data_IF_217231259653
#
_entry.id   IF_217231259653
#
_cell.length_a   1.000
_cell.length_b   1.000
_cell.length_c   1.000
_cell.angle_alpha   90.00
_cell.angle_beta   90.00
_cell.angle_gamma   90.00
#
_symmetry.space_group_name_H-M   'P 1'
#
loop_
_entity.id
_entity.type
_entity.pdbx_description
1 polymer ?
#
# COMPACT_ATOMS: atom_id res chain seq x y z
N UNK A 1 -20.11 8.52 -55.93
CA UNK A 1 -19.84 9.72 -55.07
C UNK A 1 -20.39 9.60 -54.10
N UNK A 2 -20.46 8.74 -53.17
CA UNK A 2 -20.92 8.95 -51.61
C UNK A 2 -21.11 7.46 -51.00
N UNK A 3 -19.31 7.22 -50.50
CA UNK A 3 -19.03 6.11 -49.73
C UNK A 3 -17.88 6.39 -49.38
N UNK A 4 -17.19 7.27 -49.23
CA UNK A 4 -15.66 7.70 -48.98
C UNK A 4 -15.60 8.81 -47.44
N UNK A 5 -16.79 9.16 -47.01
CA UNK A 5 -16.36 10.16 -45.88
C UNK A 5 -16.95 10.00 -44.53
N UNK A 6 -17.12 8.55 -44.52
CA UNK A 6 -17.38 8.08 -42.80
C UNK A 6 -17.15 7.54 -41.70
N UNK A 7 -15.46 7.07 -42.50
CA UNK A 7 -14.66 6.25 -41.71
C UNK A 7 -13.64 7.53 -40.97
N UNK A 8 -13.32 8.13 -41.13
CA UNK A 8 -12.34 9.23 -40.59
C UNK A 8 -12.73 10.48 -39.64
N UNK A 9 -13.83 10.08 -38.65
CA UNK A 9 -14.27 10.88 -37.36
C UNK A 9 -15.20 10.38 -36.27
N UNK A 10 -14.20 8.96 -36.02
CA UNK A 10 -14.16 8.38 -34.70
C UNK A 10 -13.12 7.69 -34.70
N UNK A 11 -11.56 7.79 -34.90
CA UNK A 11 -10.62 7.95 -34.04
C UNK A 11 -11.07 8.46 -32.52
N UNK A 12 -11.24 7.86 -31.53
CA UNK A 12 -11.42 7.94 -30.38
C UNK A 12 -10.38 8.74 -29.96
N UNK A 13 -10.40 9.66 -29.42
CA UNK A 13 -8.93 10.29 -28.03
C UNK A 13 -9.01 9.03 -27.27
N UNK A 14 -8.63 8.00 -28.16
CA UNK A 14 -7.28 7.34 -26.94
C UNK A 14 -5.85 8.73 -27.19
N UNK A 15 -6.26 9.37 -25.41
CA UNK A 15 -5.46 10.54 -25.27
C UNK A 15 -4.22 9.11 -24.62
N UNK A 16 -3.22 9.10 -25.78
CA UNK A 16 -1.90 8.83 -25.62
C UNK A 16 -1.47 9.53 -24.53
N UNK A 17 -1.73 8.47 -23.29
CA UNK A 17 -1.08 9.31 -22.19
C UNK A 17 0.42 9.24 -22.11
N UNK A 18 0.68 10.36 -22.29
CA UNK A 18 2.15 10.74 -22.67
C UNK A 18 2.98 10.75 -21.33
N UNK A 19 4.14 9.87 -21.44
CA UNK A 19 5.08 10.03 -19.95
C UNK A 19 4.67 10.75 -18.80
N UNK A 20 4.25 10.52 -17.87
CA UNK A 20 3.75 11.76 -17.05
C UNK A 20 5.02 11.53 -16.08
N UNK A 21 5.77 12.71 -15.66
CA UNK A 21 6.85 12.89 -14.23
C UNK A 21 6.33 12.64 -13.47
N UNK A 22 6.94 11.66 -12.49
CA UNK A 22 6.85 11.20 -11.11
C UNK A 22 6.19 12.43 -10.40
N UNK A 23 4.59 12.19 -10.18
CA UNK A 23 3.97 13.64 -9.56
C UNK A 23 2.80 12.91 -8.14
N UNK A 24 3.19 13.61 -7.15
CA UNK A 24 2.01 13.34 -6.41
C UNK A 24 0.85 14.98 -5.90
N UNK A 25 -0.54 13.96 -6.30
CA UNK A 25 -1.25 15.19 -6.33
C UNK A 25 -2.70 14.05 -5.18
N UNK A 26 -3.68 15.28 -4.96
CA UNK A 26 -4.74 14.82 -4.71
C UNK A 26 -5.22 13.90 -5.70
N UNK A 27 -5.95 12.85 -5.22
CA UNK A 27 -6.66 11.79 -5.97
C UNK A 27 -7.35 12.18 -6.75
N UNK A 28 -7.53 11.76 -8.22
CA UNK A 28 -8.93 11.78 -8.95
C UNK A 28 -9.36 10.75 -9.19
N UNK A 29 -10.75 10.64 -10.05
CA UNK A 29 -11.06 9.63 -10.80
C UNK A 29 -10.83 9.45 -11.87
N UNK A 30 -10.73 8.75 -12.88
CA UNK A 30 -10.61 8.36 -14.18
C UNK A 30 -11.28 9.28 -15.36
N UNK A 31 -12.22 10.29 -14.97
CA UNK A 31 -12.50 11.30 -15.68
C UNK A 31 -12.14 12.55 -15.20
N UNK A 32 -10.96 12.65 -14.36
CA UNK A 32 -10.12 13.81 -13.93
C UNK A 32 -11.10 14.55 -12.94
N UNK A 33 -12.10 14.33 -12.64
CA UNK A 33 -12.85 14.73 -11.63
C UNK A 33 -12.28 14.41 -10.13
N UNK A 34 -12.32 15.53 -9.26
CA UNK A 34 -11.67 15.42 -7.89
C UNK A 34 -12.07 14.84 -6.94
N UNK A 35 -11.55 13.59 -6.64
CA UNK A 35 -12.26 13.08 -5.60
C UNK A 35 -12.75 13.46 -4.44
N UNK A 36 -11.56 14.45 -3.63
CA UNK A 36 -11.78 15.07 -2.26
C UNK A 36 -11.11 16.57 -2.81
N UNK A 37 -12.07 17.27 -2.89
CA UNK A 37 -11.55 18.89 -3.11
C UNK A 37 -11.36 19.80 -1.57
N UNK A 38 -11.72 19.22 -0.52
CA UNK A 38 -11.83 19.78 0.76
C UNK A 38 -10.05 19.47 1.29
N UNK A 39 -10.01 20.96 1.76
CA UNK A 39 -8.65 20.70 2.74
C UNK A 39 -8.48 19.71 3.47
N UNK A 40 -7.02 19.24 3.71
CA UNK A 40 -6.36 18.04 4.59
C UNK A 40 -7.33 18.23 5.84
N UNK A 41 -7.22 19.34 6.37
CA UNK A 41 -7.86 19.58 7.52
C UNK A 41 -6.96 18.61 8.67
N UNK A 42 -7.94 18.25 9.36
CA UNK A 42 -7.19 17.47 10.52
C UNK A 42 -7.39 15.96 10.49
N UNK A 43 -7.28 15.46 9.21
CA UNK A 43 -7.12 13.80 8.75
C UNK A 43 -5.94 13.87 8.04
N UNK A 44 -5.72 12.84 8.14
CA UNK A 44 -4.50 11.41 7.74
C UNK A 44 -4.21 11.96 6.40
N UNK A 45 -2.71 12.23 5.65
CA UNK A 45 -3.21 12.11 3.95
C UNK A 45 -2.75 10.35 3.67
N UNK A 46 -3.55 10.01 3.14
CA UNK A 46 -3.00 8.13 2.60
C UNK A 46 -2.64 8.70 1.12
N UNK A 47 -1.36 8.12 0.93
CA UNK A 47 -0.63 7.68 -0.39
C UNK A 47 -1.19 6.84 -0.91
N UNK A 48 -1.71 6.83 -2.14
CA UNK A 48 -1.73 5.36 -3.11
C UNK A 48 -0.49 5.36 -4.17
N UNK A 49 0.22 4.41 -3.95
CA UNK A 49 1.39 3.91 -4.54
C UNK A 49 1.13 2.65 -5.49
N UNK A 50 0.99 2.85 -6.74
CA UNK A 50 0.61 1.78 -7.88
C UNK A 50 1.68 0.89 -8.31
N UNK A 51 1.76 -0.18 -8.87
CA UNK A 51 3.06 -1.41 -9.67
C UNK A 51 3.13 -0.87 -10.89
N UNK A 52 3.70 -1.88 -11.63
CA UNK A 52 4.13 -2.06 -13.01
C UNK A 52 2.96 -2.15 -13.73
N UNK A 53 2.72 -1.82 -15.10
CA UNK A 53 1.99 -1.66 -15.61
C UNK A 53 0.42 -0.80 -15.68
N UNK A 54 0.13 0.22 -14.43
CA UNK A 54 -0.58 0.77 -13.68
C UNK A 54 -0.60 2.24 -13.66
N UNK A 55 -1.68 3.06 -13.53
CA UNK A 55 -1.06 4.19 -12.82
C UNK A 55 -2.39 4.32 -11.80
N UNK A 56 -2.99 5.35 -11.83
CA UNK A 56 -3.62 5.91 -10.25
C UNK A 56 -5.20 5.49 -10.74
N UNK A 57 -5.25 5.16 -12.48
CA UNK A 57 -6.65 4.55 -12.79
C UNK A 57 -6.88 3.18 -12.10
N UNK A 58 -5.65 2.48 -11.36
CA UNK A 58 -5.48 1.22 -10.29
C UNK A 58 -6.41 1.36 -9.38
N UNK A 59 -7.18 2.51 -8.65
CA UNK A 59 -7.58 2.98 -7.35
C UNK A 59 -9.39 3.78 -7.80
N UNK A 60 -9.71 3.64 -8.95
CA UNK A 60 -10.76 3.93 -9.59
C UNK A 60 -12.11 3.61 -8.29
N UNK A 61 -11.89 2.00 -8.18
CA UNK A 61 -12.82 1.38 -7.28
C UNK A 61 -12.80 1.25 -6.05
N UNK A 62 -11.52 1.87 -5.29
CA UNK A 62 -11.03 2.25 -3.98
C UNK A 62 -11.73 3.77 -3.70
N UNK A 63 -11.21 4.36 -4.28
CA UNK A 63 -11.93 5.97 -4.31
C UNK A 63 -12.90 6.05 -4.01
N UNK A 64 -14.15 5.42 -5.44
CA UNK A 64 -15.31 5.21 -5.44
C UNK A 64 -15.97 4.76 -4.02
N UNK A 65 -15.80 3.67 -3.44
CA UNK A 65 -16.28 3.06 -1.86
C UNK A 65 -15.40 3.90 -0.97
N UNK A 66 -14.52 4.87 -1.01
CA UNK A 66 -14.16 5.86 -0.45
C UNK A 66 -15.37 7.14 -0.57
N UNK A 67 -15.63 7.55 -1.55
CA UNK A 67 -16.37 8.36 -1.25
C UNK A 67 -17.75 8.60 -0.93
N UNK A 68 -18.01 7.23 -0.72
CA UNK A 68 -19.40 6.42 -0.61
C UNK A 68 -19.15 6.48 1.00
N UNK A 69 -17.90 6.48 2.02
CA UNK A 69 -18.51 6.03 2.90
C UNK A 69 -17.94 7.30 4.27
N UNK A 70 -18.98 8.12 4.43
CA UNK A 70 -18.84 8.88 5.45
C UNK A 70 -17.72 9.41 7.03
N UNK A 71 -17.17 7.98 7.28
CA UNK A 71 -16.29 7.48 8.11
C UNK A 71 -15.19 7.45 7.82
N UNK A 72 -15.12 7.19 6.50
CA UNK A 72 -13.62 7.11 5.69
C UNK A 72 -13.17 8.28 5.36
N UNK A 73 -13.80 9.11 4.73
CA UNK A 73 -13.91 10.98 4.20
C UNK A 73 -13.37 11.31 5.81
N UNK A 74 -13.84 11.33 7.13
CA UNK A 74 -13.26 11.72 8.39
C UNK A 74 -12.05 11.77 8.92
N UNK A 75 -11.22 10.33 8.43
CA UNK A 75 -10.28 9.88 8.54
C UNK A 75 -9.16 10.40 8.09
N UNK A 76 -9.43 10.50 6.50
CA UNK A 76 -8.22 10.14 5.56
C UNK A 76 -8.67 11.09 4.45
N UNK A 77 -7.52 11.43 3.93
CA UNK A 77 -7.70 11.57 2.39
C UNK A 77 -6.59 11.46 1.80
N UNK A 78 -7.33 11.26 0.39
CA UNK A 78 -6.15 10.48 -0.66
C UNK A 78 -5.50 11.64 -1.73
N UNK A 79 -4.29 10.90 -1.42
CA UNK A 79 -3.09 11.01 -2.77
C UNK A 79 -2.55 10.39 -3.52
N UNK A 80 -2.94 10.46 -4.50
CA UNK A 80 -1.92 9.19 -5.62
C UNK A 80 -0.64 9.96 -6.44
N UNK A 81 0.29 8.74 -6.07
CA UNK A 81 1.36 9.17 -6.82
C UNK A 81 1.60 8.34 -8.01
N UNK A 82 1.72 9.29 -8.98
CA UNK A 82 1.48 8.52 -10.54
C UNK A 82 3.16 8.29 -10.47
N UNK A 83 3.16 7.43 -11.43
CA UNK A 83 5.16 7.51 -12.22
C UNK A 83 5.03 6.61 -13.49
N UNK A 84 6.10 6.95 -14.47
CA UNK A 84 6.38 6.12 -15.78
C UNK A 84 6.74 4.53 -15.42
N UNK A 85 6.36 3.66 -15.68
CA UNK A 85 6.62 2.08 -15.63
C UNK A 85 7.37 1.27 -16.93
N UNK A 86 6.26 1.76 -18.25
CA UNK A 86 6.38 1.24 -19.45
C UNK A 86 8.14 1.90 -20.14
N UNK A 87 8.35 0.70 -20.70
CA UNK A 87 9.41 1.18 -21.85
C UNK A 87 9.15 2.58 -22.72
N UNK A 88 7.86 2.56 -22.91
CA UNK A 88 7.54 4.03 -24.17
C UNK A 88 7.49 5.03 -23.06
N UNK A 89 6.49 5.00 -22.01
CA UNK A 89 6.51 6.10 -21.07
C UNK A 89 8.55 6.40 -20.71
N UNK A 90 8.82 5.73 -20.27
CA UNK A 90 10.13 6.19 -19.88
C UNK A 90 11.29 6.48 -20.10
N UNK A 91 11.26 6.12 -21.42
CA UNK A 91 11.78 6.34 -23.01
C UNK A 91 11.23 7.81 -23.26
N UNK A 92 9.93 8.08 -23.40
CA UNK A 92 9.84 9.80 -24.14
C UNK A 92 10.10 10.62 -22.97
N UNK A 93 10.28 10.49 -21.42
CA UNK A 93 10.69 11.59 -20.31
C UNK A 93 12.02 11.01 -20.25
N UNK A 94 13.48 11.94 -20.32
CA UNK A 94 14.45 11.67 -20.02
C UNK A 94 14.60 11.50 -18.39
N UNK A 95 13.76 12.33 -17.84
CA UNK A 95 13.98 12.80 -16.87
C UNK A 95 12.95 11.48 -15.53
N UNK A 96 12.27 10.62 -16.15
CA UNK A 96 12.04 9.21 -15.75
C UNK A 96 12.51 8.60 -14.84
N UNK A 97 11.87 8.45 -14.30
CA UNK A 97 13.23 7.07 -12.95
C UNK A 97 12.98 5.57 -13.37
N UNK A 98 14.33 5.06 -13.34
CA UNK A 98 14.96 3.95 -14.42
C UNK A 98 15.01 2.73 -12.84
N UNK A 99 14.95 2.61 -12.09
CA UNK A 99 15.19 1.74 -10.87
C UNK A 99 13.87 2.09 -9.56
N UNK A 100 13.56 0.85 -9.18
CA UNK A 100 13.13 1.31 -7.64
C UNK A 100 13.19 2.37 -6.84
N UNK A 101 14.76 2.17 -6.26
CA UNK A 101 14.79 3.19 -5.90
C UNK A 101 15.13 4.38 -6.18
N UNK A 102 14.83 5.27 -7.57
CA UNK A 102 15.33 6.03 -7.80
C UNK A 102 13.72 6.38 -8.23
N UNK A 103 12.83 6.02 -8.40
CA UNK A 103 10.99 6.27 -8.09
C UNK A 103 10.96 6.31 -6.68
N UNK A 104 11.77 5.54 -5.27
CA UNK A 104 11.44 5.93 -4.16
C UNK A 104 12.44 7.29 -3.64
N UNK A 105 13.05 7.62 -4.19
CA UNK A 105 13.85 8.84 -4.04
C UNK A 105 13.02 9.81 -4.84
N UNK A 106 11.85 9.67 -6.28
CA UNK A 106 11.33 10.82 -6.50
C UNK A 106 10.19 11.16 -5.46
N UNK A 107 9.54 9.88 -5.14
CA UNK A 107 8.33 10.02 -4.06
C UNK A 107 8.90 10.50 -2.72
N UNK A 108 9.99 10.48 -2.10
CA UNK A 108 10.31 11.58 -1.37
C UNK A 108 10.38 12.99 -1.56
N UNK A 109 10.79 13.25 -3.03
CA UNK A 109 11.20 14.52 -3.50
C UNK A 109 9.82 15.04 -3.53
N UNK A 110 8.61 14.59 -3.92
CA UNK A 110 7.02 14.85 -4.34
C UNK A 110 6.16 15.13 -2.05
N UNK A 111 6.61 14.37 -2.15
CA UNK A 111 6.35 14.12 -0.26
C UNK A 111 6.76 15.56 0.36
N UNK A 112 8.15 15.79 0.38
CA UNK A 112 8.91 16.73 0.72
C UNK A 112 8.29 18.01 0.70
N UNK A 113 7.67 18.00 -1.36
CA UNK A 113 7.12 19.74 -1.92
C UNK A 113 5.30 19.64 -1.11
N UNK A 114 5.23 18.56 -0.20
CA UNK A 114 4.00 19.05 0.49
C UNK A 114 3.76 18.80 1.67
N UNK A 115 5.04 19.01 2.19
CA UNK A 115 5.99 19.24 3.31
C UNK A 115 6.05 20.77 3.59
N UNK A 116 6.75 21.52 2.23
CA UNK A 116 6.90 22.51 2.46
C UNK A 116 5.74 23.93 2.02
N UNK A 117 4.91 23.05 1.33
CA UNK A 117 3.01 23.64 0.92
C UNK A 117 2.70 24.79 2.17
N UNK A 118 2.11 25.33 1.97
CA UNK A 118 1.33 26.23 3.53
C UNK A 118 -0.06 25.52 3.81
N UNK A 119 0.06 25.44 4.81
CA UNK A 119 -1.50 24.87 5.24
C UNK A 119 -3.20 25.68 4.98
N UNK A 120 -2.56 26.20 3.94
CA UNK A 120 -4.17 27.27 4.09
C UNK A 120 -4.18 27.56 2.39
N UNK A 121 -5.61 27.72 1.83
CA UNK A 121 -5.85 27.68 0.29
C UNK A 121 -4.44 28.82 -0.29
N UNK A 122 -4.36 28.74 -1.60
CA UNK A 122 -4.93 27.44 -2.42
C UNK A 122 -4.25 25.92 -2.41
N UNK A 123 -3.04 26.01 -1.89
CA UNK A 123 -2.20 24.98 -1.72
C UNK A 123 -2.08 24.45 -0.54
N UNK A 124 -2.63 23.47 -0.26
CA UNK A 124 -2.81 22.70 1.08
C UNK A 124 -1.72 21.76 0.76
N UNK A 125 -0.57 21.77 1.93
CA UNK A 125 0.55 20.60 2.38
C UNK A 125 0.16 19.48 3.06
N UNK A 126 0.94 19.00 3.28
CA UNK A 126 0.53 17.76 4.27
C UNK A 126 1.21 18.51 5.84
N UNK A 127 1.78 19.99 6.08
CA UNK A 127 1.68 20.36 7.10
C UNK A 127 2.91 19.71 7.94
N UNK A 128 2.76 19.12 9.22
CA UNK A 128 3.77 18.06 10.16
C UNK A 128 3.26 17.32 9.99
N UNK A 129 2.07 16.54 9.41
CA UNK A 129 1.52 15.38 9.75
C UNK A 129 2.16 14.68 9.06
N UNK A 130 1.87 13.24 9.82
CA UNK A 130 2.77 11.27 9.00
C UNK A 130 1.47 11.33 8.38
N UNK A 131 1.83 10.37 7.32
CA UNK A 131 1.38 10.12 6.37
C UNK A 131 0.72 8.61 6.72
N UNK A 132 -0.08 8.03 6.00
CA UNK A 132 0.17 6.33 5.58
C UNK A 132 -0.32 6.03 3.87
N UNK A 133 0.49 5.10 4.00
CA UNK A 133 0.74 4.82 2.27
C UNK A 133 0.49 3.43 2.25
N UNK A 134 -0.65 2.93 1.41
CA UNK A 134 -1.56 1.96 0.33
C UNK A 134 -0.37 1.97 -0.63
N UNK A 135 -0.10 0.56 -1.36
CA UNK A 135 0.63 0.22 -2.37
C UNK A 135 0.15 -0.81 -3.31
N UNK A 136 0.44 -1.09 -4.13
CA UNK A 136 0.29 -2.23 -4.65
C UNK A 136 1.33 -2.98 -5.59
N UNK A 137 1.94 -4.01 -5.57
CA UNK A 137 3.20 -4.30 -6.44
C UNK A 137 4.02 -4.12 -6.10
N UNK A 138 4.76 -3.65 -6.75
CA UNK A 138 6.11 -3.21 -7.03
C UNK A 138 5.54 -1.30 -6.25
N UNK A 139 4.71 -0.72 -6.03
CA UNK A 139 4.88 0.04 -5.38
C UNK A 139 4.95 0.04 -3.87
N UNK A 140 5.08 -1.26 -3.14
CA UNK A 140 4.92 -1.08 -2.19
C UNK A 140 6.91 -1.48 -1.75
N UNK A 141 7.71 -1.73 -2.71
CA UNK A 141 9.15 -1.47 -2.89
C UNK A 141 9.69 -0.26 -3.31
N UNK A 142 8.61 0.74 -4.03
CA UNK A 142 8.96 2.02 -3.77
C UNK A 142 8.79 2.86 -2.69
N UNK A 143 7.67 2.40 -1.89
CA UNK A 143 7.42 3.21 -0.57
C UNK A 143 8.85 2.80 0.64
N UNK A 144 8.94 1.01 0.00
CA UNK A 144 10.18 0.57 1.43
C UNK A 144 11.47 1.36 1.06
N UNK A 145 11.83 1.62 -0.27
CA UNK A 145 13.06 2.38 -0.80
C UNK A 145 13.16 3.95 -0.15
N UNK A 146 11.58 4.66 -0.23
CA UNK A 146 11.37 5.95 0.21
C UNK A 146 11.59 5.74 1.80
N UNK A 147 10.92 4.78 2.57
CA UNK A 147 11.40 4.93 3.81
C UNK A 147 12.53 4.53 4.54
N UNK A 148 13.64 3.72 3.43
CA UNK A 148 14.37 3.09 4.31
C UNK A 148 15.83 3.79 3.67
N UNK A 149 16.01 4.24 2.52
CA UNK A 149 17.13 5.08 1.85
C UNK A 149 17.22 6.90 1.85
N UNK A 150 15.98 7.31 2.26
CA UNK A 150 15.81 8.98 2.15
C UNK A 150 15.38 9.46 3.41
N UNK A 151 16.12 10.28 3.27
CA UNK A 151 16.07 11.01 4.63
C UNK A 151 15.24 12.67 4.12
N UNK A 152 14.40 13.19 4.84
CA UNK A 152 13.99 14.67 4.74
C UNK A 152 14.59 15.98 4.71
N UNK A 153 14.19 17.13 4.41
CA UNK A 153 15.13 18.47 4.54
C UNK A 153 15.17 18.83 6.28
N UNK A 154 14.33 17.81 7.21
CA UNK A 154 14.37 18.51 8.58
C UNK A 154 15.36 16.93 8.83
N UNK A 155 15.92 16.51 8.55
CA UNK A 155 16.95 15.20 8.74
C UNK A 155 16.09 14.03 9.22
N UNK A 156 14.82 13.76 8.97
CA UNK A 156 13.97 12.48 9.36
C UNK A 156 14.19 11.48 8.37
N UNK A 157 14.19 10.17 8.99
CA UNK A 157 14.10 9.25 7.60
C UNK A 157 12.75 9.20 7.30
N UNK A 158 12.80 8.68 5.68
CA UNK A 158 10.91 8.29 4.89
C UNK A 158 10.96 7.19 5.88
N UNK A 159 10.91 6.92 6.66
CA UNK A 159 9.57 5.57 7.36
C UNK A 159 9.60 6.79 8.67
N UNK A 160 10.10 7.70 9.28
CA UNK A 160 9.71 8.51 10.64
C UNK A 160 8.53 9.56 9.72
N UNK A 161 7.87 9.69 8.61
CA UNK A 161 7.15 10.31 8.28
C UNK A 161 6.06 9.11 8.34
N UNK A 162 6.22 8.17 8.29
CA UNK A 162 4.74 7.20 7.58
C UNK A 162 4.03 6.43 9.18
N UNK A 163 3.04 6.42 9.23
CA UNK A 163 2.33 5.90 10.35
C UNK A 163 2.61 4.23 10.04
N UNK A 164 1.64 3.94 8.62
CA UNK A 164 1.82 2.44 8.63
C UNK A 164 2.48 2.25 6.61
N UNK A 165 2.59 1.41 6.59
CA UNK A 165 3.18 0.87 4.80
C UNK A 165 2.28 -0.05 4.84
N UNK A 166 0.77 -0.21 4.06
CA UNK A 166 0.16 -1.26 3.70
C UNK A 166 0.48 -1.77 2.09
N UNK A 167 1.16 -2.79 1.64
CA UNK A 167 1.07 -3.41 0.96
C UNK A 167 0.31 -4.69 0.27
N UNK A 168 0.01 -4.30 -0.80
CA UNK A 168 -1.14 -5.52 -1.47
C UNK A 168 -0.20 -6.23 -2.57
N UNK A 169 -0.32 -7.45 -2.21
CA UNK A 169 0.90 -8.33 -3.82
C UNK A 169 1.93 -7.56 -3.59
N UNK A 170 2.90 -7.07 -2.99
CA UNK A 170 3.98 -6.65 -3.21
C UNK A 170 5.39 -7.81 -3.18
N UNK A 171 6.39 -7.53 -4.42
CA UNK A 171 6.99 -8.79 -4.20
C UNK A 171 8.42 -8.27 -3.20
N UNK A 172 8.11 -8.57 -1.83
CA UNK A 172 9.42 -8.43 -0.84
C UNK A 172 10.40 -8.87 -0.82
N UNK A 173 10.24 -10.45 -1.31
CA UNK A 173 11.47 -11.20 -1.68
C UNK A 173 11.91 -11.25 -2.87
N UNK A 174 11.29 -11.00 -4.15
CA UNK A 174 11.03 -10.93 -5.26
C UNK A 174 9.81 -11.51 -5.89
N UNK A 175 9.88 -11.61 -7.40
CA UNK A 175 9.12 -12.68 -8.04
C UNK A 175 9.84 -13.60 -8.89
N UNK A 176 10.05 -14.82 -8.91
CA UNK A 176 10.18 -15.54 -9.71
C UNK A 176 10.17 -15.36 -11.07
N UNK A 177 9.04 -15.11 -11.46
CA UNK A 177 8.63 -14.26 -13.10
C UNK A 177 9.36 -13.48 -13.15
N UNK A 178 10.15 -12.61 -12.79
CA UNK A 178 10.93 -11.43 -12.99
C UNK A 178 12.33 -12.19 -13.71
N UNK A 179 12.74 -13.05 -13.11
CA UNK A 179 14.02 -14.46 -13.43
C UNK A 179 13.49 -15.00 -14.90
N UNK A 180 11.97 -15.75 -14.85
CA UNK A 180 11.53 -16.91 -15.41
C UNK A 180 10.87 -15.54 -17.16
N UNK A 181 10.80 -14.25 -16.70
CA UNK A 181 10.38 -13.65 -17.82
C UNK A 181 10.57 -13.81 -19.37
N UNK A 182 12.01 -14.33 -19.28
CA UNK A 182 12.70 -14.77 -20.61
C UNK A 182 12.56 -16.26 -21.30
N UNK A 183 11.93 -16.57 -20.67
CA UNK A 183 11.14 -18.18 -21.08
C UNK A 183 9.39 -18.45 -20.72
N UNK A 184 8.49 -17.65 -20.80
CA UNK A 184 6.68 -17.50 -20.66
C UNK A 184 6.04 -16.65 -21.25
N UNK A 185 5.71 -17.00 -23.11
CA UNK A 185 5.07 -16.29 -23.48
C UNK A 185 3.56 -16.37 -23.04
N UNK A 186 2.64 -15.21 -23.30
CA UNK A 186 3.15 -14.20 -24.66
C UNK A 186 1.41 -13.26 -23.87
N UNK A 187 1.28 -12.86 -22.85
CA UNK A 187 0.62 -11.80 -22.29
C UNK A 187 0.88 -11.14 -20.77
N UNK A 188 1.35 -12.03 -19.95
CA UNK A 188 2.09 -11.53 -18.45
C UNK A 188 3.61 -11.23 -19.25
N UNK A 189 4.04 -11.96 -20.01
CA UNK A 189 5.27 -11.48 -21.18
C UNK A 189 4.78 -9.62 -21.65
N UNK A 190 3.10 -9.57 -22.05
CA UNK A 190 3.09 -8.31 -23.10
C UNK A 190 2.90 -6.93 -21.84
N UNK A 191 2.74 -7.33 -20.55
CA UNK A 191 2.83 -6.67 -19.44
C UNK A 191 4.38 -6.23 -18.71
N UNK A 192 4.69 -7.29 -18.43
CA UNK A 192 6.28 -7.61 -18.21
C UNK A 192 7.44 -6.71 -19.31
N UNK A 193 7.20 -7.57 -20.58
CA UNK A 193 8.39 -6.70 -21.70
C UNK A 193 7.86 -5.27 -22.09
N UNK A 194 6.49 -5.10 -22.25
CA UNK A 194 6.37 -3.64 -21.98
C UNK A 194 7.04 -2.69 -20.85
N UNK A 195 7.42 -3.23 -20.00
CA UNK A 195 7.63 -2.54 -18.25
C UNK A 195 9.31 -2.53 -18.95
N UNK A 196 9.85 -0.95 -18.21
CA UNK A 196 11.40 -0.77 -18.34
C UNK A 196 12.17 -1.79 -17.67
N UNK A 197 12.95 -2.35 -18.05
CA UNK A 197 13.76 -3.39 -17.94
C UNK A 197 14.55 -3.01 -16.36
N UNK A 198 14.76 -1.97 -15.91
CA UNK A 198 15.41 -2.03 -14.38
C UNK A 198 14.51 -1.99 -13.80
N UNK A 199 13.04 -2.00 -13.48
CA UNK A 199 12.33 -2.15 -12.26
C UNK A 199 11.58 -3.80 -12.53
N UNK A 200 12.09 -4.35 -13.69
CA UNK A 200 12.11 -6.05 -13.51
C UNK A 200 13.38 -6.31 -12.81
N UNK A 201 14.51 -6.12 -13.31
CA UNK A 201 16.01 -6.19 -12.13
C UNK A 201 15.62 -6.35 -10.75
N UNK A 202 15.12 -4.73 -10.75
CA UNK A 202 14.99 -4.94 -9.05
C UNK A 202 13.79 -5.12 -8.78
N UNK A 203 13.37 -5.83 -9.49
CA UNK A 203 11.84 -7.10 -8.47
C UNK A 203 12.44 -8.59 -9.03
N UNK A 204 13.89 -9.09 -9.62
CA UNK A 204 14.31 -10.38 -9.62
C UNK A 204 14.42 -10.98 -8.12
N UNK A 205 14.46 -12.00 -7.62
CA UNK A 205 14.18 -13.04 -6.77
C UNK A 205 15.71 -12.92 -5.87
N UNK A 206 15.36 -12.65 -4.72
CA UNK A 206 16.41 -12.78 -3.82
C UNK A 206 17.25 -14.36 -3.06
N UNK A 207 16.19 -15.01 -3.72
CA UNK A 207 16.98 -16.10 -2.94
C UNK A 207 16.79 -16.78 -1.85
N UNK A 208 15.65 -15.79 -0.72
CA UNK A 208 15.50 -15.81 0.76
C UNK A 208 15.33 -17.25 1.37
N UNK A 209 14.85 -18.11 0.87
CA UNK A 209 14.64 -19.04 0.81
C UNK A 209 14.87 -20.25 0.24
N UNK A 210 16.59 -20.06 0.14
CA UNK A 210 17.04 -21.05 -0.79
C UNK A 210 17.26 -21.72 -2.09
N UNK A 211 15.66 -21.33 -2.82
CA UNK A 211 15.64 -21.85 -4.21
C UNK A 211 16.51 -20.98 -4.86
N UNK A 212 17.16 -21.61 -5.70
CA UNK A 212 17.78 -21.37 -6.64
C UNK A 212 17.03 -21.23 -8.32
N UNK A 213 17.23 -19.75 -8.78
CA UNK A 213 16.73 -19.43 -10.24
C UNK A 213 17.52 -20.04 -11.10
N UNK A 214 16.89 -20.19 -12.19
CA UNK A 214 18.36 -20.40 -13.55
C UNK A 214 18.94 -19.35 -13.56
N UNK A 215 18.65 -17.89 -13.32
CA UNK A 215 19.39 -17.11 -13.55
C UNK A 215 20.19 -16.64 -12.41
N UNK A 216 21.93 -16.20 -12.65
CA UNK A 216 23.17 -16.76 -11.94
C UNK A 216 22.97 -15.28 -10.62
N UNK A 217 22.41 -14.07 -10.79
CA UNK A 217 22.14 -13.39 -10.13
C UNK A 217 21.52 -12.67 -9.01
N UNK A 218 21.84 -12.64 -8.20
CA UNK A 218 20.80 -12.41 -7.06
C UNK A 218 20.31 -10.81 -7.47
N UNK A 219 19.33 -10.43 -6.56
CA UNK A 219 19.18 -8.97 -6.77
C UNK A 219 19.65 -8.11 -5.39
N UNK A 220 20.81 -7.62 -5.77
CA UNK A 220 21.32 -7.51 -4.90
C UNK A 220 20.48 -6.09 -3.55
N UNK A 221 20.35 -5.34 -4.53
CA UNK A 221 19.76 -3.86 -4.02
C UNK A 221 18.28 -4.33 -3.03
N UNK A 222 17.54 -5.52 -3.03
CA UNK A 222 16.23 -5.76 -2.83
C UNK A 222 17.01 -6.37 -1.62
N UNK A 223 17.70 -7.72 -1.73
CA UNK A 223 18.56 -8.01 -0.71
C UNK A 223 18.85 -6.90 0.60
N UNK A 224 19.81 -6.38 0.09
CA UNK A 224 19.67 -4.91 0.80
C UNK A 224 18.67 -4.25 1.64
N UNK A 225 17.61 -3.71 0.79
CA UNK A 225 16.65 -3.45 1.45
C UNK A 225 15.61 -3.98 1.94
N UNK A 226 15.68 -5.37 2.52
CA UNK A 226 15.39 -6.51 3.44
C UNK A 226 16.42 -6.41 4.01
N UNK A 227 17.52 -6.09 4.28
CA UNK A 227 18.53 -5.95 5.50
C UNK A 227 19.31 -4.94 6.18
N UNK A 228 17.74 -4.45 6.96
CA UNK A 228 17.86 -3.46 7.76
C UNK A 228 17.17 -3.41 9.26
N UNK A 229 18.05 -3.99 9.93
CA UNK A 229 18.03 -4.87 11.41
C UNK A 229 19.50 -4.71 12.17
N UNK A 230 19.54 -4.01 12.79
CA UNK A 230 20.44 -3.92 13.87
C UNK A 230 21.08 -5.42 14.13
N UNK A 231 21.67 -6.49 13.02
CA UNK A 231 23.07 -7.53 13.21
C UNK A 231 23.89 -7.51 12.01
N UNK A 232 25.20 -7.60 12.63
CA UNK A 232 26.17 -7.74 11.43
C UNK A 232 25.51 -8.81 10.19
N UNK A 233 25.98 -7.93 9.30
CA UNK A 233 25.29 -8.51 7.91
C UNK A 233 24.97 -9.93 7.49
N UNK A 234 23.74 -9.82 6.99
CA UNK A 234 23.33 -11.32 6.84
C UNK A 234 23.97 -11.76 5.65
N UNK A 235 23.90 -12.82 5.48
CA UNK A 235 24.50 -14.32 4.30
C UNK A 235 22.95 -14.25 3.98
N UNK A 236 22.33 -13.94 2.96
CA UNK A 236 21.13 -14.08 1.97
C UNK A 236 21.08 -14.93 0.92
N UNK A 237 21.66 -16.20 0.97
CA UNK A 237 21.48 -17.40 -0.07
C UNK A 237 22.94 -16.53 -1.11
N UNK A 238 22.27 -17.33 -2.55
CA UNK A 238 23.42 -16.92 -3.51
C UNK A 238 23.53 -15.55 -3.62
N UNK A 239 23.10 -14.39 -2.72
CA UNK A 239 23.52 -12.79 -2.36
C UNK A 239 25.05 -12.51 -1.60
N UNK A 240 25.42 -14.02 -1.45
CA UNK A 240 26.53 -13.90 -0.15
C UNK A 240 26.55 -12.83 1.02
N UNK A 241 27.06 -12.37 0.96
CA UNK A 241 27.52 -11.34 2.28
C UNK A 241 26.71 -9.98 1.84
N UNK A 242 25.34 -9.43 2.26
CA UNK A 242 25.37 -8.11 2.05
C UNK A 242 25.50 -7.39 3.07
N UNK A 243 26.16 -5.98 2.86
CA UNK A 243 26.53 -5.06 3.86
C UNK A 243 24.96 -4.67 4.88
N UNK A 244 25.26 -5.20 5.93
CA UNK A 244 24.42 -4.71 6.85
C UNK A 244 23.59 -3.39 6.84
N UNK A 245 22.53 -2.51 7.35
CA UNK A 245 22.78 -0.96 7.07
C UNK A 245 22.67 -0.98 9.10
N UNK A 246 23.73 -0.05 9.18
CA UNK A 246 23.64 -0.16 10.71
C UNK A 246 22.53 0.58 11.39
N UNK A 247 21.77 1.19 10.64
CA UNK A 247 20.21 2.00 10.62
C UNK A 247 19.15 0.54 11.08
N UNK A 248 18.22 1.15 12.04
CA UNK A 248 17.33 0.09 11.94
C UNK A 248 16.12 0.24 10.92
N UNK A 249 15.25 -0.87 10.68
CA UNK A 249 14.53 -0.93 9.53
C UNK A 249 13.21 -0.21 10.08
N UNK A 250 12.26 -0.03 9.16
CA UNK A 250 10.58 0.37 9.59
C UNK A 250 9.89 -0.59 9.75
N UNK A 251 10.10 -1.94 9.68
CA UNK A 251 9.29 -3.26 10.18
C UNK A 251 8.12 -3.19 10.44
N UNK A 252 8.58 -2.76 11.83
CA UNK A 252 7.13 -2.50 12.51
C UNK A 252 6.28 -1.69 12.10
N UNK A 253 6.21 -1.27 10.81
CA UNK A 253 5.06 -0.13 10.33
C UNK A 253 4.44 -0.96 9.39
N UNK A 254 4.75 -1.91 8.83
CA UNK A 254 4.58 -2.77 7.32
C UNK A 254 3.32 -3.85 7.74
N UNK A 255 2.43 -3.25 7.56
CA UNK A 255 1.10 -4.34 7.09
C UNK A 255 0.77 -5.12 5.85
N UNK A 256 1.47 -6.39 5.52
CA UNK A 256 2.18 -6.86 4.48
C UNK A 256 0.09 -7.84 3.90
N UNK A 257 -0.28 -7.78 2.52
CA UNK A 257 -1.11 -8.47 2.31
C UNK A 257 -0.56 -8.99 0.80
N UNK A 258 -0.79 -10.77 1.21
CA UNK A 258 -1.21 -11.36 -0.31
C UNK A 258 -2.10 -12.50 -0.48
N UNK A 259 -2.41 -12.78 -1.42
CA UNK A 259 -2.99 -13.80 -2.39
C UNK A 259 -2.49 -15.10 -2.47
N UNK A 260 -2.78 -15.91 -2.16
CA UNK A 260 -2.17 -17.68 -2.22
C UNK A 260 -2.92 -18.55 -3.57
N UNK A 261 -4.16 -17.73 -4.66
CA UNK A 261 -4.60 -18.37 -5.14
C UNK A 261 -5.53 -18.18 -6.52
N UNK A 262 -5.50 -17.93 -7.37
CA UNK A 262 -6.46 -17.51 -8.63
C UNK A 262 -7.93 -17.74 -8.16
N UNK A 263 -8.36 -16.70 -8.72
CA UNK A 263 -10.10 -17.09 -8.58
C UNK A 263 -10.41 -18.05 -9.35
N UNK A 264 -10.77 -18.89 -9.11
CA UNK A 264 -11.40 -20.31 -10.46
C UNK A 264 -12.56 -19.69 -10.82
N UNK A 265 -13.17 -20.29 -12.01
CA UNK A 265 -14.24 -19.55 -12.27
C UNK A 265 -15.50 -19.98 -11.90
N UNK A 266 -16.65 -18.90 -11.77
CA UNK A 266 -18.40 -19.01 -12.29
C UNK A 266 -18.87 -20.21 -11.64
N UNK A 267 -18.34 -20.08 -10.42
CA UNK A 267 -19.06 -21.45 -9.91
C UNK A 267 -20.73 -20.82 -9.41
N UNK A 268 -21.97 -21.63 -9.63
CA UNK A 268 -23.25 -21.31 -8.75
C UNK A 268 -23.26 -21.54 -7.23
N UNK A 269 -22.65 -20.18 -6.63
CA UNK A 269 -22.85 -20.74 -5.01
C UNK A 269 -24.43 -20.43 -4.91
N UNK A 270 -25.08 -21.32 -3.95
CA UNK A 270 -26.26 -21.29 -3.90
C UNK A 270 -26.37 -20.15 -2.92
N UNK A 271 -28.04 -19.77 -3.70
CA UNK A 271 -28.57 -18.17 -3.27
C UNK A 271 -27.71 -17.24 -3.50
N UNK A 272 -26.93 -17.24 -4.82
CA UNK A 272 -27.46 -15.62 -5.48
C UNK A 272 -25.97 -14.76 -5.41
N UNK A 273 -24.83 -15.37 -6.03
CA UNK A 273 -23.73 -14.21 -6.31
C UNK A 273 -23.28 -14.66 -7.48
N UNK A 274 -22.68 -14.29 -8.20
CA UNK A 274 -21.62 -14.18 -9.28
C UNK A 274 -20.56 -13.44 -9.43
N UNK A 275 -19.24 -14.13 -9.29
CA UNK A 275 -18.26 -13.64 -9.13
C UNK A 275 -16.89 -13.45 -10.30
N UNK A 276 -16.67 -12.80 -11.52
CA UNK A 276 -16.30 -13.06 -12.68
C UNK A 276 -14.71 -13.90 -12.27
N UNK A 277 -13.81 -15.21 -13.05
CA UNK A 277 -13.17 -15.47 -12.32
C UNK A 277 -11.94 -15.05 -13.19
N UNK A 278 -10.45 -15.18 -12.55
CA UNK A 278 -8.82 -14.32 -12.88
C UNK A 278 -9.03 -14.50 -14.22
N UNK A 279 -8.28 -13.17 -14.73
CA UNK A 279 -8.01 -13.50 -16.65
C UNK A 279 -7.82 -14.85 -16.77
N UNK A 280 -7.75 -15.17 -17.89
CA UNK A 280 -7.18 -16.73 -18.42
C UNK A 280 -5.67 -15.92 -18.73
N UNK A 281 -5.44 -14.84 -18.81
CA UNK A 281 -3.92 -14.75 -18.91
C UNK A 281 -2.96 -14.83 -18.01
N UNK A 282 -3.60 -14.96 -16.53
CA UNK A 282 -2.50 -15.39 -15.54
C UNK A 282 -2.49 -16.93 -15.55
N UNK A 283 -3.60 -17.43 -15.66
CA UNK A 283 -3.37 -19.24 -15.70
C UNK A 283 -1.96 -19.86 -15.73
N UNK A 284 -1.31 -19.18 -16.96
CA UNK A 284 -0.15 -19.42 -17.44
C UNK A 284 0.82 -19.76 -16.21
N UNK A 285 0.88 -18.35 -15.44
CA UNK A 285 2.17 -17.65 -14.66
C UNK A 285 2.19 -18.10 -13.60
N UNK A 286 -0.02 -17.88 -12.96
CA UNK A 286 -0.23 -19.31 -11.79
C UNK A 286 0.52 -21.03 -11.72
N UNK A 287 0.36 -21.32 -12.68
CA UNK A 287 0.45 -22.87 -13.00
C UNK A 287 2.16 -23.05 -13.00
N UNK A 288 3.16 -21.58 -13.88
CA UNK A 288 4.19 -22.02 -13.58
C UNK A 288 4.85 -21.88 -12.24
N UNK A 289 4.44 -20.54 -11.39
CA UNK A 289 4.97 -20.60 -9.87
C UNK A 289 4.26 -21.84 -8.58
N UNK A 290 3.34 -22.33 -9.24
CA UNK A 290 2.68 -23.53 -8.76
C UNK A 290 2.96 -24.32 -8.87
N UNK A 291 3.43 -25.30 -10.50
CA UNK A 291 4.00 -26.38 -10.11
C UNK A 291 5.04 -26.60 -11.42
N UNK A 292 5.46 -25.26 -12.05
CA UNK A 292 6.37 -25.39 -13.09
C UNK A 292 7.73 -25.23 -12.10
N UNK A 293 8.00 -24.65 -10.94
CA UNK A 293 9.36 -24.65 -10.07
C UNK A 293 9.32 -26.22 -9.60
N UNK A 294 10.52 -26.04 -8.89
CA UNK A 294 11.03 -27.34 -8.25
C UNK A 294 10.17 -26.99 -6.72
N UNK A 295 10.15 -26.03 -6.52
CA UNK A 295 9.15 -25.73 -5.14
C UNK A 295 7.88 -24.77 -5.86
N UNK A 296 7.01 -25.56 -5.01
CA UNK A 296 5.80 -25.18 -5.21
C UNK A 296 5.59 -24.07 -4.27
N UNK A 297 4.31 -22.80 -4.92
CA UNK A 297 4.07 -21.47 -3.95
C UNK A 297 2.60 -21.45 -4.25
N UNK A 298 1.83 -21.15 -3.23
CA UNK A 298 0.65 -20.22 -2.97
C UNK A 298 1.11 -19.12 -3.98
N UNK A 299 0.04 -18.37 -4.71
CA UNK A 299 0.60 -17.19 -5.55
C UNK A 299 -0.41 -16.80 -6.24
N UNK A 300 -0.37 -15.44 -6.56
CA UNK A 300 -1.60 -14.46 -6.47
C UNK A 300 -1.49 -14.68 -8.58
N UNK A 301 -1.11 -15.53 -9.14
CA UNK A 301 -0.20 -15.42 -10.27
C UNK A 301 1.02 -14.48 -11.06
N UNK A 302 1.57 -13.54 -10.02
CA UNK A 302 2.38 -12.70 -10.13
C UNK A 302 3.39 -12.96 -9.18
N UNK A 303 2.75 -13.14 -8.13
CA UNK A 303 4.04 -13.06 -6.80
C UNK A 303 3.56 -14.22 -5.59
N UNK A 304 4.77 -14.97 -5.61
CA UNK A 304 4.54 -16.18 -4.42
C UNK A 304 4.06 -15.18 -2.97
N UNK A 305 2.77 -16.01 -2.51
CA UNK A 305 2.16 -15.36 -1.13
C UNK A 305 3.21 -15.04 -0.24
N UNK A 306 4.58 -16.11 0.25
CA UNK A 306 5.08 -15.79 0.83
C UNK A 306 6.33 -14.79 0.52
N UNK A 307 6.42 -14.53 -0.39
CA UNK A 307 7.09 -13.31 -1.05
C UNK A 307 6.54 -11.78 -0.33
N UNK A 308 4.70 -12.19 -0.67
CA UNK A 308 4.25 -10.94 -0.45
C UNK A 308 3.23 -10.43 0.90
N UNK A 309 3.81 -11.65 1.47
CA UNK A 309 3.30 -11.54 2.85
C UNK A 309 4.86 -11.06 4.15
N UNK A 310 5.98 -10.98 3.14
CA UNK A 310 7.19 -10.75 3.36
C UNK A 310 7.77 -11.81 4.55
N UNK A 311 8.04 -12.84 4.20
CA UNK A 311 8.08 -14.24 5.51
C UNK A 311 9.61 -14.57 6.08
N UNK A 312 10.08 -14.53 7.17
CA UNK A 312 10.87 -14.52 7.85
C UNK A 312 11.56 -13.33 8.24
N UNK A 313 10.31 -12.67 8.28
CA UNK A 313 11.12 -10.81 9.08
C UNK A 313 9.77 -10.41 10.07
N UNK A 314 9.86 -10.32 11.37
CA UNK A 314 9.26 -9.25 12.50
C UNK A 314 8.67 -8.59 11.57
N UNK A 315 7.08 -8.04 11.36
CA UNK A 315 6.68 -6.93 10.67
C UNK A 315 5.08 -6.50 11.74
N UNK A 316 4.84 -5.84 11.23
CA UNK A 316 3.46 -5.07 12.20
C UNK A 316 2.41 -6.49 12.24
N UNK A 317 1.88 -6.43 10.49
CA UNK A 317 1.24 -7.38 10.58
C UNK A 317 1.18 -8.15 8.80
N UNK A 318 0.70 -9.54 9.17
CA UNK A 318 0.68 -10.28 7.48
C UNK A 318 -1.00 -10.29 7.50
N UNK A 319 -1.69 -9.84 6.62
CA UNK A 319 -2.80 -10.43 5.96
C UNK A 319 -2.85 -11.21 5.29
N UNK A 320 -4.40 -11.78 4.66
CA UNK A 320 -4.33 -12.26 3.12
C UNK A 320 -5.46 -11.82 2.37
N UNK A 321 -5.58 -11.98 1.38
CA UNK A 321 -6.48 -11.39 0.65
C UNK A 321 -7.01 -13.19 0.15
N UNK A 322 -8.47 -13.21 -0.11
CA UNK A 322 -9.37 -14.62 -0.25
C UNK A 322 -9.51 -13.97 -1.85
N UNK A 323 -10.27 -15.32 -2.84
CA UNK A 323 -10.91 -14.84 -4.27
C UNK A 323 -10.34 -13.85 -4.70
N UNK A 324 -9.09 -13.51 -4.76
CA UNK A 324 -8.27 -12.77 -6.05
C UNK A 324 -7.15 -13.13 -6.55
N UNK A 325 -6.77 -12.46 -7.70
CA UNK A 325 -5.58 -12.50 -8.29
C UNK A 325 -5.16 -11.25 -7.95
N UNK A 326 -3.52 -11.30 -8.69
CA UNK A 326 -2.43 -9.79 -8.06
C UNK A 326 -3.46 -8.63 -8.83
N UNK A 327 -4.33 -8.23 -9.91
CA UNK A 327 -4.93 -7.32 -10.42
C UNK A 327 -5.83 -6.97 -9.00
N UNK A 328 -7.03 -7.96 -8.78
CA UNK A 328 -8.22 -8.01 -8.34
C UNK A 328 -7.88 -7.38 -6.87
N UNK A 329 -6.77 -7.39 -6.09
CA UNK A 329 -6.25 -7.05 -5.04
C UNK A 329 -7.00 -5.81 -4.57
N UNK A 330 -5.60 -5.21 -6.13
CA UNK A 330 -6.13 -3.34 -6.06
C UNK A 330 -7.04 -2.85 -6.23
N UNK A 331 -7.55 -3.57 -7.68
CA UNK A 331 -8.98 -2.93 -8.09
C UNK A 331 -10.24 -3.20 -7.74
N UNK A 332 -10.37 -4.56 -7.31
CA UNK A 332 -11.96 -4.81 -6.94
C UNK A 332 -12.15 -5.90 -8.35
N UNK A 333 -13.40 -6.02 -8.50
CA UNK A 333 -13.93 -6.84 -9.10
C UNK A 333 -15.70 -6.41 -9.60
N UNK A 334 -16.59 -6.62 -10.66
CA UNK A 334 -17.62 -6.26 -10.55
C UNK A 334 -18.15 -8.23 -10.56
N UNK A 335 -19.34 -7.69 -9.28
CA UNK A 335 -20.33 -9.12 -9.08
C UNK A 335 -21.77 -8.90 -9.26
N UNK A 336 -22.01 -9.71 -9.57
CA UNK A 336 -23.63 -9.75 -9.51
C UNK A 336 -23.99 -10.66 -8.52
N UNK A 337 -25.11 -9.85 -8.14
CA UNK A 337 -25.38 -10.57 -6.68
C UNK A 337 -27.32 -10.65 -7.03
N UNK A 338 -27.50 -11.37 -6.82
CA UNK A 338 -28.96 -12.28 -7.27
C UNK A 338 -29.64 -12.28 -5.27
N UNK A 339 -31.13 -11.23 -5.50
CA UNK A 339 -31.53 -11.41 -4.42
C UNK A 339 -33.05 -11.89 -4.52
N UNK A 340 -33.96 -11.74 -3.66
CA UNK A 340 -35.24 -12.17 -3.62
C UNK A 340 -36.68 -10.61 -4.22
N UNK A 341 -35.46 -9.56 -4.06
CA UNK A 341 -36.18 -8.39 -4.80
C UNK A 341 -35.11 -8.58 -6.37
N UNK A 342 -34.57 -9.66 -7.09
CA UNK A 342 -34.09 -9.69 -8.18
C UNK A 342 -33.01 -9.40 -8.58
N UNK A 343 -31.87 -9.42 -9.30
CA UNK A 343 -30.36 -9.34 -9.58
C UNK A 343 -29.90 -7.71 -9.74
N UNK A 344 -28.79 -7.97 -8.87
CA UNK A 344 -27.94 -6.22 -9.54
C UNK A 344 -26.64 -6.41 -9.55
N UNK A 345 -25.66 -5.56 -10.32
CA UNK A 345 -24.28 -5.71 -9.74
C UNK A 345 -23.41 -4.41 -9.28
N UNK A 346 -22.61 -4.63 -8.39
CA UNK A 346 -22.05 -4.22 -7.09
C UNK A 346 -20.12 -4.87 -7.77
N UNK A 347 -19.92 -3.71 -7.19
CA UNK A 347 -18.43 -3.60 -7.09
C UNK A 347 -18.06 -4.15 -5.96
N UNK A 348 -17.15 -5.18 -5.66
CA UNK A 348 -16.43 -6.19 -4.73
C UNK A 348 -15.14 -6.17 -4.59
N UNK A 349 -14.58 -6.61 -3.40
CA UNK A 349 -12.64 -6.39 -2.59
C UNK A 349 -12.72 -7.98 -2.74
N UNK A 350 -11.63 -8.29 -2.59
CA UNK A 350 -10.71 -9.57 -1.66
C UNK A 350 -11.59 -9.72 -0.63
N UNK A 351 -11.91 -11.20 -0.41
CA UNK A 351 -12.72 -11.26 1.31
C UNK A 351 -10.94 -11.43 2.12
N UNK A 352 -11.71 -10.92 3.15
CA UNK A 352 -10.94 -10.99 4.32
C UNK A 352 -10.69 -12.51 5.08
N UNK A 353 -11.43 -13.71 4.16
CA UNK A 353 -11.56 -14.94 5.35
C UNK A 353 -11.81 -15.94 4.06
N UNK A 354 -11.27 -17.28 4.57
CA UNK A 354 -11.39 -17.94 3.31
C UNK A 354 -13.56 -18.58 3.77
N UNK A 355 -13.46 -18.86 2.42
CA UNK A 355 -15.14 -19.29 2.35
C UNK A 355 -16.32 -18.43 2.42
N UNK A 356 -15.85 -17.20 3.23
CA UNK A 356 -16.82 -16.42 3.22
C UNK A 356 -17.30 -15.43 1.96
N UNK A 357 -18.29 -15.35 1.41
CA UNK A 357 -18.91 -14.51 0.39
C UNK A 357 -19.88 -13.70 1.10
N UNK A 358 -20.29 -13.66 2.62
CA UNK A 358 -21.29 -12.67 3.41
C UNK A 358 -20.56 -11.58 3.23
N UNK A 359 -20.45 -10.59 2.10
CA UNK A 359 -20.53 -9.07 2.00
C UNK A 359 -21.81 -8.76 2.61
N UNK A 360 -22.24 -8.01 3.39
CA UNK A 360 -22.75 -6.91 3.39
C UNK A 360 -23.35 -5.97 2.43
N UNK A 361 -23.97 -6.78 1.22
CA UNK A 361 -24.19 -6.16 -0.24
C UNK A 361 -24.43 -5.09 -0.52
N UNK A 362 -24.36 -4.00 -0.95
CA UNK A 362 -24.65 -2.95 -1.28
C UNK A 362 -25.90 -2.60 -1.36
N UNK A 363 -26.33 -1.33 -1.72
CA UNK A 363 -27.69 -1.28 -2.53
C UNK A 363 -27.09 -1.25 -4.06
N UNK A 364 -28.34 -1.67 -5.15
CA UNK A 364 -27.81 -1.89 -6.81
C UNK A 364 -26.77 -0.77 -7.44
N UNK A 365 -26.04 0.08 -6.36
CA UNK A 365 -25.08 0.87 -7.07
C UNK A 365 -23.94 1.28 -6.24
N UNK A 366 -23.53 0.00 -4.93
CA UNK A 366 -22.62 0.53 -4.18
C UNK A 366 -21.28 -0.43 -4.27
N UNK A 367 -20.41 -0.35 -3.13
CA UNK A 367 -19.28 -1.07 -3.19
C UNK A 367 -19.05 -1.64 -1.93
N UNK A 368 -19.14 -2.83 -2.42
CA UNK A 368 -18.88 -4.19 -1.42
C UNK A 368 -17.60 -3.96 -0.48
N UNK A 369 -17.55 -3.59 0.66
CA UNK A 369 -16.29 -3.20 1.25
C UNK A 369 -16.39 -3.52 2.77
N UNK A 370 -17.64 -4.09 3.14
CA UNK A 370 -17.74 -4.78 4.39
C UNK A 370 -17.01 -6.18 4.06
N UNK A 371 -16.67 -6.84 4.94
CA UNK A 371 -16.15 -8.58 4.96
C UNK A 371 -14.65 -8.64 3.79
N UNK A 372 -14.81 -7.66 2.96
CA UNK A 372 -13.39 -7.32 2.12
C UNK A 372 -12.41 -6.96 3.09
N UNK A 373 -11.23 -7.30 2.32
CA UNK A 373 -9.36 -6.85 2.95
C UNK A 373 -9.51 -5.16 3.22
N UNK A 374 -10.76 -4.69 2.46
CA UNK A 374 -10.43 -3.25 3.29
C UNK A 374 -11.48 -3.29 4.20
N UNK A 375 -12.67 -3.03 4.71
CA UNK A 375 -13.75 -3.14 4.79
C UNK A 375 -13.88 -4.44 6.16
N UNK A 376 -13.30 -5.50 6.66
CA UNK A 376 -13.53 -6.47 7.52
C UNK A 376 -13.41 -5.76 9.32
N UNK A 377 -13.13 -6.31 10.00
CA UNK A 377 -12.89 -6.08 10.81
C UNK A 377 -11.12 -6.18 11.19
N UNK A 378 -10.32 -5.33 11.47
CA UNK A 378 -9.18 -5.32 11.41
C UNK A 378 -8.26 -5.28 10.20
N UNK A 379 -9.02 -5.23 9.75
CA UNK A 379 -9.11 -4.58 7.52
C UNK A 379 -8.13 -3.64 7.22
N UNK A 380 -7.67 -2.98 6.12
CA UNK A 380 -7.03 -2.02 6.06
C UNK A 380 -7.45 -0.94 6.27
N UNK A 381 -9.04 -0.56 6.70
CA UNK A 381 -9.75 0.81 6.64
C UNK A 381 -9.43 0.55 8.18
N UNK A 382 -9.49 -0.25 9.14
CA UNK A 382 -9.52 -0.64 10.73
C UNK A 382 -8.00 0.03 11.08
N UNK A 383 -6.80 -0.71 10.12
CA UNK A 383 -5.38 -0.15 10.52
C UNK A 383 -5.60 1.50 10.30
N UNK A 384 -6.06 1.82 8.71
CA UNK A 384 -5.76 3.09 9.34
C UNK A 384 -6.23 4.31 10.10
N UNK A 385 -7.79 3.39 10.63
CA UNK A 385 -8.59 4.39 11.73
C UNK A 385 -7.69 4.23 12.79
N UNK A 386 -7.71 3.37 13.64
CA UNK A 386 -6.42 3.02 14.56
C UNK A 386 -5.33 3.90 14.79
N UNK A 387 -4.69 3.71 13.56
CA UNK A 387 -3.64 4.86 13.38
C UNK A 387 -3.68 6.76 13.34
N UNK A 388 -4.87 6.68 12.58
CA UNK A 388 -5.47 8.09 12.92
C UNK A 388 -5.43 7.96 13.78
N UNK A 389 -6.61 7.72 14.44
CA UNK A 389 -7.28 7.96 16.26
C UNK A 389 -5.70 8.31 17.14
N UNK A 390 -5.19 7.32 16.97
CA UNK A 390 -3.68 7.48 17.80
C UNK A 390 -3.39 8.56 17.70
N UNK A 391 -2.64 8.98 16.21
CA UNK A 391 -2.62 10.10 16.04
C UNK A 391 -2.36 11.28 16.59
N UNK A 392 -3.71 11.56 16.61
CA UNK A 392 -4.81 12.49 16.93
C UNK A 392 -4.25 12.75 18.29
N UNK A 393 -4.89 11.96 19.05
CA UNK A 393 -4.65 11.21 20.25
C UNK A 393 -3.27 12.51 20.85
N UNK A 394 -2.29 11.35 20.41
CA UNK A 394 -1.14 11.62 20.83
C UNK A 394 -1.10 13.51 20.20
N UNK A 395 -1.03 13.67 19.13
CA UNK A 395 -0.91 15.11 19.17
C UNK A 395 -1.60 16.42 19.73
N UNK A 396 -2.93 15.98 20.90
CA UNK A 396 -3.70 16.38 21.60
C UNK A 396 -3.16 16.71 22.82
N UNK A 397 -2.69 15.19 23.47
CA UNK A 397 -1.69 15.38 24.26
C UNK A 397 -0.70 15.69 24.99
N UNK A 398 -0.08 15.56 23.55
CA UNK A 398 1.61 16.40 24.10
C UNK A 398 1.06 17.59 24.49
N UNK A 399 0.03 18.60 23.78
CA UNK A 399 -0.31 19.92 24.22
C UNK A 399 -1.25 20.08 25.17
N UNK A 400 -2.35 19.52 25.98
CA UNK A 400 -2.75 19.06 26.83
C UNK A 400 -1.75 19.40 28.43
N UNK A 401 -0.95 18.41 27.99
CA UNK A 401 -0.33 17.60 28.91
C UNK A 401 1.06 18.03 28.87
N UNK A 402 1.94 18.80 28.28
CA UNK A 402 2.76 19.79 27.95
C UNK A 402 3.98 19.68 29.32
N UNK A 403 3.61 20.13 30.18
CA UNK A 403 4.24 19.72 31.45
C UNK A 403 4.72 18.57 31.41
N UNK A 404 4.17 17.33 31.36
CA UNK A 404 5.01 15.97 31.18
C UNK A 404 5.37 15.56 30.05
N UNK A 405 5.37 15.84 28.92
CA UNK A 405 5.59 15.95 27.46
C UNK A 405 6.40 16.38 27.16
N UNK A 406 7.89 16.84 27.04
CA UNK A 406 8.85 17.23 26.31
C UNK A 406 9.81 16.49 26.03
N UNK A 407 10.48 17.25 24.65
CA UNK A 407 9.64 17.95 23.83
C UNK A 407 8.92 17.88 23.56
N UNK A 408 7.75 19.32 23.00
CA UNK A 408 6.51 18.70 22.11
C UNK A 408 7.00 18.48 20.65
N UNK A 409 5.98 17.84 19.79
CA UNK A 409 6.67 17.22 18.14
C UNK A 409 7.36 16.16 18.47
N UNK A 410 7.06 15.47 19.91
CA UNK A 410 8.15 13.97 19.36
C UNK A 410 7.51 13.12 18.51
N UNK A 411 8.36 12.06 17.69
CA UNK A 411 7.65 11.79 16.79
C UNK A 411 6.63 10.38 17.12
N UNK A 412 5.60 9.98 16.64
CA UNK A 412 5.47 8.66 16.71
C UNK A 412 5.72 7.26 16.32
N UNK A 413 6.19 6.35 17.05
CA UNK A 413 6.92 5.03 16.50
C UNK A 413 5.80 4.06 16.82
N UNK A 414 6.10 2.83 16.35
CA UNK A 414 5.60 1.75 16.18
C UNK A 414 5.60 0.47 17.06
N UNK A 415 5.99 -0.08 18.47
CA UNK A 415 6.64 -1.11 18.84
C UNK A 415 6.07 -2.03 19.78
N UNK A 416 5.70 -2.96 20.21
CA UNK A 416 5.52 -4.03 21.00
C UNK A 416 3.97 -3.74 21.06
N UNK A 417 2.90 -3.33 19.90
CA UNK A 417 2.23 -3.53 19.71
C UNK A 417 1.26 -1.81 19.80
N UNK A 418 2.17 -1.24 20.11
CA UNK A 418 2.35 0.37 20.73
C UNK A 418 1.71 1.65 19.82
N UNK A 419 1.30 2.41 19.50
CA UNK A 419 1.27 3.76 19.11
C UNK A 419 1.90 4.74 19.64
N UNK A 420 3.27 4.55 20.02
CA UNK A 420 3.79 5.77 21.10
C UNK A 420 4.32 6.90 20.69
N UNK A 421 4.74 7.69 21.54
CA UNK A 421 5.44 8.53 21.40
C UNK A 421 6.38 9.13 22.99
N UNK A 422 7.80 9.22 22.74
CA UNK A 422 9.03 9.31 23.72
C UNK A 422 9.40 11.04 23.77
N UNK A 423 9.12 11.50 25.40
CA UNK A 423 9.80 12.25 25.67
C UNK A 423 10.73 12.65 26.01
N UNK A 424 12.45 12.83 25.39
CA UNK A 424 13.66 12.87 26.22
C UNK A 424 13.76 13.56 27.15
N UNK A 425 13.09 14.63 27.46
CA UNK A 425 13.49 15.78 28.14
C UNK A 425 12.62 15.50 29.89
N UNK A 426 11.64 15.20 29.69
CA UNK A 426 10.94 14.08 30.68
C UNK A 426 10.63 12.89 31.29
N UNK A 427 11.60 12.19 29.99
CA UNK A 427 11.70 10.43 30.19
C UNK A 427 10.56 9.56 29.84
N UNK A 428 9.58 10.53 29.30
CA UNK A 428 7.93 10.02 29.56
C UNK A 428 7.56 9.50 28.05
N UNK A 429 6.90 8.38 28.24
CA UNK A 429 5.72 8.07 27.24
C UNK A 429 4.65 8.22 27.13
N UNK A 430 4.12 7.92 26.43
CA UNK A 430 2.56 8.73 26.05
C UNK A 430 2.31 7.10 24.63
N UNK A 431 1.26 5.88 24.91
CA UNK A 431 1.40 5.33 23.86
C UNK A 431 -0.38 4.36 23.90
N UNK A 432 -0.73 3.70 22.91
CA UNK A 432 -2.05 3.77 22.63
C UNK A 432 -1.84 2.19 22.18
N UNK A 433 -2.30 1.78 22.80
CA UNK A 433 -2.74 0.10 22.40
C UNK A 433 -4.20 -0.34 22.92
N UNK A 434 -4.71 -1.54 21.94
CA UNK A 434 -5.51 -2.58 22.07
C UNK A 434 -7.01 -1.19 22.46
N UNK A 435 -7.06 -0.28 21.75
CA UNK A 435 -7.63 0.91 22.52
C UNK A 435 -7.88 1.54 24.00
N UNK A 436 -6.68 1.29 24.31
CA UNK A 436 -6.27 2.28 26.11
C UNK A 436 -5.15 3.23 25.82
N UNK A 437 -5.08 4.11 26.15
CA UNK A 437 -4.08 5.09 26.67
C UNK A 437 -3.92 4.98 27.37
N UNK A 438 -2.05 4.63 27.59
CA UNK A 438 -1.06 4.44 28.67
C UNK A 438 -0.05 5.53 28.58
N UNK A 439 0.52 5.88 29.98
CA UNK A 439 1.68 6.69 29.85
C UNK A 439 2.76 6.06 30.84
N UNK A 440 3.72 5.92 30.63
CA UNK A 440 4.79 5.62 31.15
C UNK A 440 5.90 6.92 31.75
N UNK A 441 6.69 7.01 33.30
CA UNK A 441 7.37 8.00 33.15
C UNK A 441 7.72 8.66 34.68
N UNK A 442 8.28 9.31 35.30
CA UNK A 442 8.61 9.95 36.26
C UNK A 442 6.84 10.39 37.33
N UNK A 443 6.23 10.69 36.56
CA UNK A 443 4.52 10.89 37.24
C UNK A 443 4.12 9.32 37.79
N UNK A 444 4.36 8.24 36.93
CA UNK A 444 3.91 7.18 37.13
C UNK A 444 4.44 6.22 38.05
N UNK A 445 5.71 6.62 38.55
CA UNK A 445 6.56 6.30 39.02
C UNK A 445 7.29 4.82 38.44
N UNK A 446 8.00 5.42 36.93
CA UNK A 446 7.86 4.09 36.08
C UNK A 446 7.19 3.23 35.92
N UNK A 447 5.80 3.39 36.34
CA UNK A 447 5.34 2.20 35.89
C UNK A 447 4.27 2.54 34.45
N UNK A 448 4.16 1.76 34.02
CA UNK A 448 3.02 1.62 32.63
C UNK A 448 1.64 1.67 33.44
N UNK A 449 0.86 2.68 32.83
CA UNK A 449 -0.51 2.63 33.39
C UNK A 449 -1.38 3.18 32.68
N UNK A 450 -2.60 2.32 32.47
CA UNK A 450 -3.38 2.62 31.68
C UNK A 450 -4.35 3.70 31.94
N UNK A 451 -4.59 4.99 31.49
CA UNK A 451 -4.77 6.00 31.35
C UNK A 451 -6.18 6.34 31.35
N UNK A 452 -6.17 5.67 30.49
CA UNK A 452 -8.00 6.24 29.65
C UNK A 452 -8.53 5.08 28.68
N UNK A 453 -9.76 5.29 28.02
CA UNK A 453 -9.99 4.13 26.38
C UNK A 453 -9.47 5.93 25.81
N UNK A 454 -8.81 5.60 24.35
CA UNK A 454 -9.01 5.51 23.25
C UNK A 454 -10.11 6.46 22.92
N UNK A 455 -11.17 5.79 22.64
CA UNK A 455 -12.82 6.52 22.63
C UNK A 455 -12.92 7.91 23.32
N UNK A 456 -12.39 8.08 24.78
CA UNK A 456 -12.63 9.09 25.69
C UNK A 456 -11.53 10.35 25.09
N UNK A 457 -10.13 9.99 25.21
CA UNK A 457 -9.72 10.79 24.63
C UNK A 457 -9.70 11.59 23.27
N UNK A 458 -10.06 10.55 22.45
CA UNK A 458 -10.37 11.06 21.20
C UNK A 458 -11.76 12.06 21.29
N UNK A 459 -12.64 11.58 21.85
CA UNK A 459 -13.89 13.08 21.74
C UNK A 459 -13.11 14.23 22.46
N UNK A 460 -12.35 14.31 23.44
CA UNK A 460 -11.47 15.70 24.19
C UNK A 460 -10.68 15.54 22.51
N UNK A 461 -10.06 15.55 22.46
CA UNK A 461 -9.18 15.59 21.33
C UNK A 461 -9.53 16.16 20.05
N UNK A 462 -11.06 16.04 19.82
CA UNK A 462 -11.85 16.55 18.98
C UNK A 462 -12.63 17.61 19.17
N UNK A 463 -12.95 17.71 20.33
CA UNK A 463 -13.80 18.97 21.19
C UNK A 463 -12.62 20.26 21.23
N UNK A 464 -11.33 19.57 21.50
CA UNK A 464 -9.91 20.75 21.04
C UNK A 464 -9.36 21.09 19.61
N UNK A 465 -9.97 20.29 18.89
CA UNK A 465 -9.97 20.71 16.87
C UNK A 465 -9.10 19.93 16.58
N UNK A 466 -8.54 18.43 17.34
CA UNK A 466 -7.63 17.64 16.63
C UNK A 466 -8.01 16.71 15.56
#
# INVERSE_FOLDING_TARGET
>A
MLKALLATLLLAAATIAGAAPAVLAPSRFNDASAVDASPLGTRVPLLLVHGLGGGNEGWENFLRAYQQNESWRAMFKPYSFSYSTTVAEVAQDASAPRTISAVGAALRAQMQAYYDKPMAPPDFGFGKKRVVVLTHSMGGLVARAMMQEQVFADGQRGGDKVLHLITLATPHHGTPLADAAFKLGLQTIAEISGTWPGFIADSAWTNYDSFDMSSAACNSWLAKLNNYAPSTGAYLGKCGSVAGNWQPGFYEKIVAYGARDLQSPDTPYGFGAYKPGSSSSLVPSYAYLHDGLTRSYGNDAVVPFVSAQFDGVAIFRRGEAYSCDHRYIRRGYRQTVYSWKGSYDEWAFCSATVGNSTYTSGSASGYAASGSIFGAAGGIIDTIKTATEAERVLDWVQVAYGALLQPGSSPTSIGLGFYYRYYPATHSYVGVKDGMVYYLGPASNQQLVAVATLANFLAMARAAGY
#
